data_IF_984517400352
#
_entry.id   IF_984517400352
#
_cell.length_a   1.000
_cell.length_b   1.000
_cell.length_c   1.000
_cell.angle_alpha   90.00
_cell.angle_beta   90.00
_cell.angle_gamma   90.00
#
_symmetry.space_group_name_H-M   'P 1'
#
loop_
_entity.id
_entity.type
_entity.pdbx_description
1 polymer ?
#
# COMPACT_ATOMS: atom_id res chain seq x y z
N UNK A 1 9.30 10.02 24.98
CA UNK A 1 10.28 10.17 23.71
C UNK A 1 9.85 10.33 22.59
N UNK A 2 9.06 11.61 22.06
CA UNK A 2 8.53 11.05 20.96
C UNK A 2 9.41 11.85 20.19
N UNK A 3 10.50 10.91 19.43
CA UNK A 3 11.52 11.08 18.41
C UNK A 3 10.34 11.27 17.39
N UNK A 4 10.65 12.43 16.97
CA UNK A 4 9.79 13.40 15.53
C UNK A 4 10.59 12.43 14.66
N UNK A 5 9.64 11.70 13.70
CA UNK A 5 9.86 10.89 12.62
C UNK A 5 10.47 11.62 11.30
N UNK A 6 11.86 11.45 11.52
CA UNK A 6 13.09 12.34 10.82
C UNK A 6 12.96 11.42 9.47
N UNK A 7 12.25 11.78 8.45
CA UNK A 7 11.63 11.09 6.80
C UNK A 7 13.22 10.88 6.04
N UNK A 8 14.08 12.13 6.39
CA UNK A 8 15.50 12.28 5.33
C UNK A 8 16.42 11.29 6.28
N UNK A 9 16.23 10.94 6.95
CA UNK A 9 17.30 9.63 7.44
C UNK A 9 17.52 8.71 6.66
N UNK A 10 18.35 7.89 5.80
CA UNK A 10 18.95 7.06 5.08
C UNK A 10 17.82 5.65 5.01
N UNK A 11 17.80 5.41 6.58
CA UNK A 11 17.22 4.40 6.52
C UNK A 11 15.30 4.47 6.42
N UNK A 12 15.50 5.84 7.30
CA UNK A 12 13.98 5.71 6.98
C UNK A 12 13.24 6.03 5.44
N UNK A 13 14.23 6.22 4.42
CA UNK A 13 14.09 6.32 2.81
C UNK A 13 13.65 5.03 2.66
N UNK A 14 15.11 4.36 2.84
CA UNK A 14 14.92 2.51 2.10
C UNK A 14 13.75 1.88 3.14
N UNK A 15 13.09 1.57 3.82
CA UNK A 15 12.19 1.59 5.15
C UNK A 15 10.98 1.73 4.09
N UNK A 16 10.73 3.47 3.39
CA UNK A 16 9.44 3.87 2.63
C UNK A 16 9.53 3.34 1.75
N UNK A 17 10.19 3.08 0.78
CA UNK A 17 11.02 2.40 -0.53
C UNK A 17 10.53 1.38 -0.66
N UNK A 18 10.98 0.17 0.20
CA UNK A 18 11.03 -0.79 0.85
C UNK A 18 8.96 -1.42 1.02
N UNK A 19 8.61 -0.42 1.65
CA UNK A 19 7.10 -0.96 1.75
C UNK A 19 6.06 -0.64 0.70
N UNK A 20 6.77 0.80 -0.20
CA UNK A 20 6.00 1.23 -1.01
C UNK A 20 6.01 -0.08 -2.11
N UNK A 21 7.59 -0.39 -2.51
CA UNK A 21 7.73 -1.59 -3.40
C UNK A 21 6.83 -2.63 -2.80
N UNK A 22 6.83 -2.77 -1.97
CA UNK A 22 5.95 -4.28 -1.40
C UNK A 22 4.39 -3.79 -1.57
N UNK A 23 3.50 -2.61 -1.56
CA UNK A 23 2.81 -2.55 -1.83
C UNK A 23 1.93 -3.16 -3.33
N UNK A 24 3.03 -2.35 -4.39
CA UNK A 24 2.88 -2.21 -5.50
C UNK A 24 2.77 -3.55 -6.18
N UNK A 25 3.61 -4.71 -5.42
CA UNK A 25 3.82 -5.66 -5.44
C UNK A 25 2.71 -6.76 -5.45
N UNK A 26 2.10 -6.82 -4.81
CA UNK A 26 0.70 -7.10 -3.97
C UNK A 26 0.15 -7.63 -5.73
N UNK A 27 -0.66 -9.33 -5.75
CA UNK A 27 -1.17 -9.71 -6.60
C UNK A 27 -2.41 -8.89 -7.10
N UNK A 28 -3.29 -7.72 -6.42
CA UNK A 28 -3.98 -6.64 -6.69
C UNK A 28 -3.76 -6.14 -7.95
N UNK A 29 -2.64 -5.98 -7.99
CA UNK A 29 -1.79 -4.69 -9.28
C UNK A 29 -1.61 -5.47 -10.52
N UNK A 30 -1.76 -6.66 -10.14
CA UNK A 30 -0.88 -7.21 -11.57
C UNK A 30 -1.68 -7.03 -12.95
N UNK A 31 -2.72 -7.14 -12.92
CA UNK A 31 -3.49 -6.48 -14.00
C UNK A 31 -3.72 -5.44 -15.11
N UNK A 32 -3.10 -4.00 -13.74
CA UNK A 32 -2.28 -2.54 -13.59
C UNK A 32 -0.93 -2.65 -14.92
N UNK A 33 -0.14 -3.49 -14.05
CA UNK A 33 1.07 -3.78 -14.90
C UNK A 33 0.92 -4.48 -16.95
N UNK A 34 -0.13 -5.41 -16.37
CA UNK A 34 -0.66 -6.20 -18.12
C UNK A 34 -1.05 -5.42 -18.82
N UNK A 35 -1.45 -4.30 -18.12
CA UNK A 35 -2.34 -3.16 -18.99
C UNK A 35 -1.34 -2.00 -19.28
N UNK A 36 -0.46 -1.87 -18.42
CA UNK A 36 0.56 -1.27 -19.30
C UNK A 36 1.12 -1.48 -20.31
N UNK A 37 1.86 -2.98 -20.11
CA UNK A 37 2.53 -3.78 -21.10
C UNK A 37 1.32 -3.89 -22.80
N UNK A 38 0.13 -3.79 -22.77
CA UNK A 38 -0.76 -3.63 -23.44
C UNK A 38 -0.95 -2.35 -24.28
N UNK A 39 -1.30 -1.43 -23.18
CA UNK A 39 -1.05 0.23 -24.02
C UNK A 39 0.63 0.54 -24.49
N UNK A 40 1.50 -0.03 -23.98
CA UNK A 40 2.12 -0.24 -24.83
C UNK A 40 2.84 -0.72 -26.13
N UNK A 41 1.86 -2.03 -26.54
CA UNK A 41 2.12 -2.62 -27.34
C UNK A 41 3.09 -3.38 -27.32
N UNK A 42 3.25 -4.09 -26.25
CA UNK A 42 4.36 -4.73 -25.95
C UNK A 42 3.62 -6.46 -25.71
N UNK A 43 1.85 -6.54 -25.74
CA UNK A 43 1.34 -7.47 -25.72
C UNK A 43 0.03 -6.98 -26.25
N UNK A 44 -0.54 -7.84 -27.75
CA UNK A 44 -1.64 -7.70 -28.08
C UNK A 44 -3.24 -8.58 -26.78
N UNK A 45 -2.57 -8.58 -25.91
CA UNK A 45 -3.48 -9.26 -24.83
C UNK A 45 -4.47 -8.20 -23.96
N UNK A 46 -5.95 -7.58 -23.91
CA UNK A 46 -6.41 -6.98 -23.44
C UNK A 46 -6.28 -7.44 -21.99
N UNK A 47 -5.86 -6.91 -20.81
CA UNK A 47 -5.90 -7.97 -19.73
C UNK A 47 -7.24 -7.89 -18.74
N UNK A 48 -7.46 -8.23 -17.82
CA UNK A 48 -8.99 -7.91 -17.01
C UNK A 48 -9.19 -6.48 -16.14
N UNK A 49 -9.89 -6.35 -15.93
CA UNK A 49 -9.98 -4.96 -14.86
C UNK A 49 -9.23 -4.92 -13.67
N UNK A 50 -9.25 -3.77 -13.08
CA UNK A 50 -7.81 -3.77 -12.57
C UNK A 50 -8.59 -2.77 -11.29
N UNK A 51 -7.79 -2.69 -9.99
CA UNK A 51 -8.29 -1.32 -8.78
C UNK A 51 -7.16 -0.47 -9.80
N UNK A 52 -8.05 0.81 -9.58
CA UNK A 52 -6.82 1.71 -9.66
C UNK A 52 -5.98 1.59 -7.74
N UNK A 53 -4.37 2.08 -7.85
CA UNK A 53 -3.90 1.81 -6.59
C UNK A 53 -4.24 2.92 -5.58
N UNK A 54 -4.47 4.09 -6.41
CA UNK A 54 -4.67 5.24 -5.66
C UNK A 54 -5.86 5.31 -4.75
N UNK A 55 -6.95 4.91 -5.80
CA UNK A 55 -8.13 4.38 -5.09
C UNK A 55 -7.98 3.19 -4.09
N UNK A 56 -7.56 1.90 -4.22
CA UNK A 56 -7.68 1.00 -3.36
C UNK A 56 -7.17 1.60 -2.16
N UNK A 57 -5.81 1.88 -2.22
CA UNK A 57 -5.17 2.33 -1.18
C UNK A 57 -5.33 3.59 -0.12
N UNK A 58 -5.88 4.55 -0.75
CA UNK A 58 -6.11 6.06 -0.41
C UNK A 58 -7.72 6.37 -0.06
N UNK A 59 -8.81 5.80 -1.12
CA UNK A 59 -9.98 6.22 -1.28
C UNK A 59 -11.46 5.27 -0.15
N UNK A 60 -11.40 5.71 0.65
CA UNK A 60 -12.89 5.61 1.45
C UNK A 60 -12.89 6.15 2.39
N UNK A 61 -13.67 7.37 2.74
CA UNK A 61 -14.29 7.71 4.09
C UNK A 61 -13.66 8.52 5.19
N UNK A 62 -13.95 9.69 5.14
CA UNK A 62 -13.09 10.52 6.61
C UNK A 62 -13.56 9.81 7.70
N UNK A 63 -12.51 9.92 8.64
CA UNK A 63 -12.69 8.61 9.50
C UNK A 63 -12.64 7.28 10.05
N UNK A 64 -12.04 6.63 8.90
CA UNK A 64 -11.42 5.29 9.01
C UNK A 64 -10.50 4.58 9.87
N UNK A 65 -10.88 4.20 11.13
CA UNK A 65 -9.44 4.02 12.10
C UNK A 65 -8.74 2.85 12.13
N UNK A 66 -7.10 2.97 12.24
CA UNK A 66 -6.29 1.94 12.30
C UNK A 66 -6.94 0.50 12.76
N UNK A 67 -6.92 -0.40 12.01
CA UNK A 67 -7.42 -1.91 12.00
C UNK A 67 -6.83 -2.84 12.69
N UNK A 68 -5.63 -2.30 13.40
CA UNK A 68 -4.65 -2.96 14.62
C UNK A 68 -5.73 -3.12 15.40
N UNK A 69 -5.22 -4.08 16.68
CA UNK A 69 -6.23 -4.00 18.06
C UNK A 69 -5.61 -3.41 19.00
N UNK A 70 -6.72 -2.73 19.39
CA UNK A 70 -5.96 -1.37 20.68
C UNK A 70 -5.13 0.04 19.88
N UNK A 71 -5.26 0.04 18.49
CA UNK A 71 -5.15 1.23 17.65
C UNK A 71 -7.00 2.42 17.73
N UNK A 72 -6.48 3.69 17.94
CA UNK A 72 -7.26 4.30 17.82
C UNK A 72 -7.43 5.53 16.76
N UNK A 73 -5.37 5.33 15.89
CA UNK A 73 -5.27 6.43 15.03
C UNK A 73 -5.77 6.32 13.87
N UNK A 74 -6.20 7.25 13.08
CA UNK A 74 -6.65 7.40 11.53
C UNK A 74 -5.79 6.84 10.71
N UNK A 75 -6.60 5.50 9.95
CA UNK A 75 -5.76 5.28 9.47
C UNK A 75 -5.52 6.02 7.62
N UNK A 76 -4.28 5.97 6.87
CA UNK A 76 -3.62 6.69 6.56
C UNK A 76 -3.37 5.94 5.07
N UNK A 77 -3.21 4.64 4.92
CA UNK A 77 -3.14 3.73 4.11
C UNK A 77 -3.97 2.56 3.89
N UNK A 78 -4.18 1.75 2.99
CA UNK A 78 -4.54 0.15 2.78
C UNK A 78 -3.92 -0.26 2.27
N UNK A 79 -3.29 -1.33 3.02
CA UNK A 79 -1.80 -2.48 2.93
C UNK A 79 -3.17 -3.52 1.37
N UNK A 80 -2.61 -3.40 0.53
CA UNK A 80 -2.79 -4.03 -0.93
C UNK A 80 -2.93 -5.35 -0.83
N UNK A 81 -2.20 -5.96 0.24
CA UNK A 81 -2.29 -7.43 0.47
C UNK A 81 -3.65 -7.67 1.56
N UNK A 82 -3.18 -7.32 2.68
CA UNK A 82 -4.54 -7.79 3.50
C UNK A 82 -5.70 -6.89 3.81
N UNK A 83 -5.74 -6.14 2.65
CA UNK A 83 -6.98 -4.93 3.18
C UNK A 83 -6.97 -4.12 4.26
N UNK A 84 -6.26 -4.61 5.56
CA UNK A 84 -6.40 -3.57 6.32
C UNK A 84 -5.95 -2.06 6.08
N UNK A 85 -6.65 -1.00 7.23
CA UNK A 85 -5.87 0.15 6.97
C UNK A 85 -5.16 0.24 8.07
N UNK A 86 -4.41 0.42 7.82
CA UNK A 86 -3.35 1.31 8.90
C UNK A 86 -2.90 2.55 8.83
N UNK A 87 -2.81 3.44 10.56
CA UNK A 87 -2.10 4.32 10.64
C UNK A 87 -0.58 4.65 9.95
N UNK A 88 0.02 5.77 10.28
CA UNK A 88 1.45 5.89 10.12
C UNK A 88 2.46 5.03 11.00
N UNK A 89 2.16 4.68 12.05
CA UNK A 89 2.90 4.06 13.04
C UNK A 89 3.15 2.46 12.63
N UNK A 90 1.45 1.94 12.82
CA UNK A 90 1.63 0.66 12.31
C UNK A 90 1.77 0.30 11.13
N UNK A 91 1.68 1.28 9.90
CA UNK A 91 2.19 0.81 8.42
C UNK A 91 4.14 0.80 8.29
N UNK A 92 4.13 2.17 8.80
CA UNK A 92 5.79 2.95 8.74
C UNK A 92 6.67 2.12 9.96
N UNK A 93 6.16 2.55 11.14
CA UNK A 93 7.15 2.84 12.30
C UNK A 93 6.99 1.61 12.71
N UNK A 94 6.40 -0.10 12.89
CA UNK A 94 6.17 -1.14 13.30
C UNK A 94 6.45 -1.73 12.04
N UNK A 95 6.50 -1.15 10.52
CA UNK A 95 6.83 -1.46 9.24
C UNK A 95 5.92 -2.74 9.12
N UNK A 96 4.84 -2.55 8.66
CA UNK A 96 4.14 -3.72 7.77
C UNK A 96 4.29 -4.21 6.57
N UNK A 97 5.11 -4.93 6.61
CA UNK A 97 5.81 -6.16 5.50
C UNK A 97 4.88 -7.54 5.28
N UNK A 98 3.58 -7.03 4.69
CA UNK A 98 2.55 -8.25 4.16
C UNK A 98 3.11 -9.20 3.37
N UNK A 99 2.90 -10.10 3.33
CA UNK A 99 2.51 -10.89 2.34
C UNK A 99 1.65 -12.13 2.22
N UNK A 100 0.39 -11.92 3.30
CA UNK A 100 -0.68 -12.43 2.69
C UNK A 100 -1.86 -11.85 2.03
N UNK A 101 -1.89 -12.24 1.00
CA UNK A 101 -3.35 -11.75 0.25
C UNK A 101 -4.39 -12.64 0.53
N UNK A 102 -5.15 -10.96 0.66
CA UNK A 102 -6.86 -11.16 0.68
C UNK A 102 -7.04 -10.65 -0.74
N UNK A 103 -8.23 -11.64 -1.56
CA UNK A 103 -8.48 -11.44 -2.99
C UNK A 103 -9.27 -9.86 -3.37
#
# INVERSE_FOLDING_TARGET
MNEELNFHLRNNIIKLQSLVHNQLSSPRYINLFKYSWYKSCYTDVHPKNFENPVNFAFRSQSNILCEIAGCSNVAIVRCSWCKKSLCLKHFFDDYHYCSTYDP
#
